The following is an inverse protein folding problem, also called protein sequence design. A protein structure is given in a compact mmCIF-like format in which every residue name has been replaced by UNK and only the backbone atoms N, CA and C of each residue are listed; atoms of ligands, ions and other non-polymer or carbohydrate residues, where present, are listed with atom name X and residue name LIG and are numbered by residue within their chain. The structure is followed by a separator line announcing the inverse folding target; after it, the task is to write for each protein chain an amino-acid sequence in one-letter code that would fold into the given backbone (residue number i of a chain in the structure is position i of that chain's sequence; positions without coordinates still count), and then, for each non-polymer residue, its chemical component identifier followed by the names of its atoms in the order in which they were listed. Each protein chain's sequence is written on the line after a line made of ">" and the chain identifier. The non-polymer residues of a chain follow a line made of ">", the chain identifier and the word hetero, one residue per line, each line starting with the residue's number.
data_IF_540112391856
#
_entry.id   IF_540112391856
#
_cell.length_a   1.000
_cell.length_b   1.000
_cell.length_c   1.000
_cell.angle_alpha   90.00
_cell.angle_beta   90.00
_cell.angle_gamma   90.00
#
_symmetry.space_group_name_H-M   'P 1'
#
loop_
_entity.id
_entity.type
_entity.pdbx_description
1 polymer ?
#
# COMPACT_ATOMS: atom_id res chain seq x y z
N UNK A 1 -15.95 -81.76 39.46
CA UNK A 1 -16.37 -80.79 40.88
C UNK A 1 -15.08 -79.70 40.62
N UNK A 2 -14.04 -80.73 41.52
CA UNK A 2 -13.08 -79.24 41.54
C UNK A 2 -12.18 -78.40 40.40
N UNK A 3 -11.92 -79.40 39.25
CA UNK A 3 -11.62 -78.99 37.79
C UNK A 3 -12.13 -77.91 37.45
N UNK A 4 -13.62 -78.49 37.20
CA UNK A 4 -14.95 -77.34 36.74
C UNK A 4 -14.94 -75.84 37.36
N UNK A 5 -14.68 -76.01 38.74
CA UNK A 5 -15.10 -74.52 39.13
C UNK A 5 -13.31 -73.98 39.43
N UNK A 6 -11.99 -74.89 39.01
CA UNK A 6 -11.32 -73.98 38.86
C UNK A 6 -10.90 -73.70 37.37
N UNK A 7 -11.62 -73.38 36.40
CA UNK A 7 -11.63 -73.89 35.07
C UNK A 7 -12.48 -72.02 35.05
N UNK A 8 -13.63 -72.20 35.68
CA UNK A 8 -14.61 -70.87 35.88
C UNK A 8 -14.21 -70.13 36.32
N UNK A 9 -13.14 -70.11 37.74
CA UNK A 9 -12.83 -69.22 38.49
C UNK A 9 -11.42 -68.15 37.21
N UNK A 10 -10.91 -68.84 36.53
CA UNK A 10 -9.92 -68.48 35.29
C UNK A 10 -10.23 -67.78 34.32
N UNK A 11 -11.72 -68.00 33.77
CA UNK A 11 -12.48 -67.33 33.07
C UNK A 11 -13.02 -65.85 33.40
N UNK A 12 -13.53 -66.61 34.57
CA UNK A 12 -14.14 -65.08 35.28
C UNK A 12 -12.96 -63.74 35.93
N UNK A 13 -11.91 -64.61 35.84
CA UNK A 13 -10.46 -63.72 36.19
C UNK A 13 -10.00 -62.66 34.84
N UNK A 14 -10.23 -63.57 33.74
CA UNK A 14 -9.44 -63.02 32.51
C UNK A 14 -10.46 -62.24 31.60
N UNK A 15 -11.95 -62.97 32.14
CA UNK A 15 -13.12 -61.74 31.76
C UNK A 15 -12.85 -60.46 32.03
N UNK A 16 -12.87 -60.14 33.26
CA UNK A 16 -12.82 -59.23 33.95
C UNK A 16 -11.13 -58.41 34.28
N UNK A 17 -10.17 -59.11 33.37
CA UNK A 17 -8.78 -58.20 33.36
C UNK A 17 -8.96 -57.67 31.61
N UNK A 18 -9.86 -58.10 31.14
CA UNK A 18 -9.74 -58.20 29.76
C UNK A 18 -11.17 -56.28 29.82
N UNK A 19 -12.43 -56.88 30.28
CA UNK A 19 -13.02 -55.55 30.75
C UNK A 19 -12.28 -54.53 31.31
N UNK A 20 -11.19 -54.47 32.52
CA UNK A 20 -10.51 -53.49 33.15
C UNK A 20 -9.55 -52.40 32.43
N UNK A 21 -8.82 -53.58 31.63
CA UNK A 21 -7.73 -53.63 30.09
C UNK A 21 -9.04 -52.26 29.07
N UNK A 22 -9.95 -52.59 29.15
CA UNK A 22 -10.93 -52.08 27.99
C UNK A 22 -11.33 -50.39 28.23
N UNK A 23 -11.75 -50.54 29.60
CA UNK A 23 -11.61 -49.47 30.48
C UNK A 23 -11.04 -48.10 31.08
N UNK A 24 -9.46 -49.02 30.77
CA UNK A 24 -8.35 -48.13 31.32
C UNK A 24 -7.94 -47.53 29.75
N UNK A 25 -8.35 -48.41 28.81
CA UNK A 25 -7.77 -48.07 27.32
C UNK A 25 -8.61 -46.72 27.12
N UNK A 26 -10.41 -47.00 26.94
CA UNK A 26 -11.35 -46.19 26.90
C UNK A 26 -10.83 -44.80 27.84
N UNK A 27 -10.97 -44.28 28.99
CA UNK A 27 -10.59 -43.62 30.32
C UNK A 27 -9.14 -42.59 29.22
N UNK A 28 -8.24 -43.33 29.34
CA UNK A 28 -7.06 -42.63 28.81
C UNK A 28 -7.12 -42.20 27.15
N UNK A 29 -7.88 -42.72 26.13
CA UNK A 29 -8.21 -41.99 24.74
C UNK A 29 -8.69 -40.85 25.37
N UNK A 30 -10.11 -40.47 26.39
CA UNK A 30 -11.02 -39.86 26.85
C UNK A 30 -9.69 -38.67 27.46
N UNK A 31 -8.86 -38.99 28.07
CA UNK A 31 -7.95 -37.71 28.62
C UNK A 31 -7.09 -37.21 27.58
N UNK A 32 -6.73 -37.77 26.65
CA UNK A 32 -5.86 -37.22 25.31
C UNK A 32 -6.87 -36.57 24.56
N UNK A 33 -7.94 -36.63 24.07
CA UNK A 33 -9.07 -36.00 23.99
C UNK A 33 -9.47 -34.55 24.42
N UNK A 34 -9.24 -34.66 25.72
CA UNK A 34 -9.79 -33.25 26.37
C UNK A 34 -9.04 -32.54 26.49
N UNK A 35 -7.43 -33.36 26.76
CA UNK A 35 -5.97 -32.39 26.96
C UNK A 35 -5.87 -31.83 25.36
N UNK A 36 -5.60 -32.59 24.42
CA UNK A 36 -5.85 -31.93 22.87
C UNK A 36 -6.86 -30.51 22.86
N UNK A 37 -8.00 -31.16 22.55
CA UNK A 37 -9.16 -29.59 22.96
C UNK A 37 -8.95 -28.40 23.84
N UNK A 38 -8.57 -28.77 24.44
CA UNK A 38 -8.02 -27.88 25.85
C UNK A 38 -6.43 -27.17 25.30
N UNK A 39 -5.84 -27.75 24.88
CA UNK A 39 -4.52 -26.94 23.86
C UNK A 39 -4.53 -26.64 23.06
N UNK A 40 -5.44 -26.90 21.82
CA UNK A 40 -6.42 -26.16 20.97
C UNK A 40 -6.85 -24.29 21.23
N UNK A 41 -8.17 -25.04 22.35
CA UNK A 41 -8.06 -23.69 22.86
C UNK A 41 -7.56 -22.79 23.38
N UNK A 42 -6.38 -23.02 24.39
CA UNK A 42 -5.64 -21.99 24.53
C UNK A 42 -4.52 -21.59 23.70
N UNK A 43 -4.89 -22.36 22.31
CA UNK A 43 -3.85 -21.95 20.91
C UNK A 43 -4.52 -20.56 20.48
N UNK A 44 -6.06 -21.07 20.35
CA UNK A 44 -7.02 -20.18 18.97
C UNK A 44 -6.62 -19.11 20.35
N UNK A 45 -7.34 -18.85 21.68
CA UNK A 45 -7.31 -17.53 22.69
C UNK A 45 -5.88 -16.89 22.58
N UNK A 46 -4.73 -17.32 22.28
CA UNK A 46 -3.05 -17.05 22.21
C UNK A 46 -3.40 -16.03 20.77
N UNK A 47 -3.92 -16.98 19.74
CA UNK A 47 -3.71 -16.53 18.67
C UNK A 47 -5.03 -15.31 18.44
N UNK A 48 -5.66 -15.27 18.89
CA UNK A 48 -6.61 -14.04 19.22
C UNK A 48 -6.44 -12.80 19.62
N UNK A 49 -5.33 -13.13 20.69
CA UNK A 49 -4.63 -11.44 21.55
C UNK A 49 -3.81 -11.34 20.96
N UNK A 50 -2.90 -12.22 20.34
CA UNK A 50 -1.87 -11.44 19.10
C UNK A 50 -2.33 -10.40 18.35
N UNK A 51 -3.72 -11.15 17.56
CA UNK A 51 -3.68 -10.80 16.25
C UNK A 51 -4.90 -9.33 16.98
N UNK A 52 -5.40 -9.29 18.19
CA UNK A 52 -6.29 -8.16 18.46
C UNK A 52 -5.36 -7.22 18.91
N UNK A 53 -4.32 -7.14 19.98
CA UNK A 53 -3.04 -6.54 19.74
C UNK A 53 -2.52 -6.22 18.50
N UNK A 54 -2.17 -6.53 17.64
CA UNK A 54 -1.19 -6.14 16.38
C UNK A 54 -2.44 -5.08 15.61
N UNK A 55 -4.03 -5.53 15.81
CA UNK A 55 -4.92 -4.87 15.26
C UNK A 55 -4.80 -3.56 16.01
N UNK A 56 -4.73 -3.49 17.13
CA UNK A 56 -4.55 -1.98 17.99
C UNK A 56 -3.64 -1.35 17.43
N UNK A 57 -2.38 -1.90 17.24
CA UNK A 57 -0.76 -1.37 17.30
C UNK A 57 -0.83 -0.21 16.06
N UNK A 58 -1.74 -0.82 14.97
CA UNK A 58 -2.09 -0.64 13.50
C UNK A 58 -2.90 0.77 13.38
N UNK A 59 -3.89 0.50 14.12
CA UNK A 59 -4.92 1.52 14.23
C UNK A 59 -4.36 3.10 14.88
N UNK A 60 -3.57 2.63 15.94
CA UNK A 60 -2.93 3.62 16.66
C UNK A 60 -1.93 4.39 15.78
N UNK A 61 -1.13 3.37 15.30
CA UNK A 61 0.35 3.98 14.52
C UNK A 61 -0.19 4.67 12.68
N UNK A 62 -1.50 4.97 12.50
CA UNK A 62 -2.20 4.84 11.39
C UNK A 62 -3.33 6.52 12.30
N UNK A 63 -4.03 6.66 13.14
CA UNK A 63 -4.20 7.27 13.51
C UNK A 63 -3.07 8.53 14.08
N UNK A 64 -1.98 8.20 14.15
CA UNK A 64 -0.58 9.14 14.48
C UNK A 64 -0.10 9.71 12.95
N UNK A 65 -0.37 8.97 12.04
CA UNK A 65 0.10 9.61 10.85
C UNK A 65 -0.88 10.80 10.57
N UNK A 66 -1.94 9.89 10.25
CA UNK A 66 -3.11 11.04 10.05
C UNK A 66 -3.34 12.63 10.74
N UNK A 67 -2.99 12.37 11.51
CA UNK A 67 -3.13 13.24 12.82
C UNK A 67 -1.67 14.53 12.45
N UNK A 68 -0.47 13.67 11.96
CA UNK A 68 1.09 14.78 11.86
C UNK A 68 0.96 15.23 10.19
N UNK A 69 0.01 14.61 9.57
CA UNK A 69 -0.21 15.11 8.02
C UNK A 69 -1.24 16.35 8.16
N UNK A 70 -2.25 16.00 8.72
CA UNK A 70 -3.02 17.33 9.35
C UNK A 70 -1.94 18.46 9.81
N UNK A 71 -1.74 18.32 10.77
CA UNK A 71 -0.63 19.21 11.47
C UNK A 71 0.07 20.14 10.16
N UNK A 72 1.15 19.30 9.46
CA UNK A 72 1.76 19.96 8.34
C UNK A 72 0.93 20.56 7.68
N UNK A 73 -0.07 20.20 7.17
CA UNK A 73 -1.14 20.71 6.11
C UNK A 73 -1.65 21.89 6.47
N UNK A 74 -1.77 22.01 7.45
CA UNK A 74 -2.33 23.28 8.87
C UNK A 74 -1.17 24.58 8.71
N UNK A 75 0.08 24.08 8.71
CA UNK A 75 1.30 24.59 8.90
C UNK A 75 1.92 24.89 7.52
N UNK A 76 1.47 24.54 6.46
CA UNK A 76 1.66 24.63 5.39
C UNK A 76 1.21 26.00 4.57
N UNK A 77 -0.62 25.86 5.08
CA UNK A 77 -1.55 26.79 4.73
C UNK A 77 -1.01 28.26 5.53
N UNK A 78 -0.71 28.42 6.84
CA UNK A 78 -1.12 28.80 7.50
C UNK A 78 0.35 29.74 6.91
N UNK A 79 1.94 29.39 6.39
CA UNK A 79 2.62 29.87 5.97
C UNK A 79 2.36 30.59 5.00
N UNK A 80 1.67 29.69 4.01
CA UNK A 80 1.06 30.62 2.38
C UNK A 80 0.79 31.81 3.01
N UNK A 81 -0.20 31.81 3.76
CA UNK A 81 -0.80 32.92 4.43
C UNK A 81 -0.18 34.27 4.57
N UNK A 82 0.77 33.61 5.47
CA UNK A 82 1.45 34.86 6.10
C UNK A 82 2.83 35.46 4.72
N UNK A 83 3.05 34.78 3.84
CA UNK A 83 3.68 35.00 2.88
C UNK A 83 2.94 35.57 1.92
N UNK A 84 2.23 35.42 1.71
CA UNK A 84 0.72 36.54 0.70
C UNK A 84 0.29 37.45 1.45
N UNK A 85 0.58 37.55 2.42
CA UNK A 85 -0.20 39.46 3.43
C UNK A 85 0.99 39.69 3.21
N UNK A 86 2.20 39.00 3.69
CA UNK A 86 3.84 40.05 3.25
C UNK A 86 4.46 40.26 1.80
N UNK A 87 3.79 39.92 0.55
CA UNK A 87 3.53 40.34 -0.58
C UNK A 87 2.79 41.51 -0.90
N UNK A 88 1.75 41.43 -0.07
CA UNK A 88 0.27 42.33 -0.40
C UNK A 88 0.67 43.61 0.31
N UNK A 89 1.77 43.62 1.15
CA UNK A 89 2.21 45.07 2.15
C UNK A 89 3.21 45.34 1.33
N UNK A 90 4.61 44.78 0.88
CA UNK A 90 5.31 45.32 -0.04
C UNK A 90 4.90 45.70 -1.54
N UNK A 91 3.78 45.38 -2.06
CA UNK A 91 3.30 46.18 -3.27
C UNK A 91 2.67 47.08 -3.10
N UNK A 92 1.94 47.14 -2.24
CA UNK A 92 0.83 48.29 -1.60
C UNK A 92 1.64 49.61 -1.62
N UNK A 93 3.28 49.54 -0.64
CA UNK A 93 4.45 50.18 -0.25
C UNK A 93 5.33 50.58 -1.56
N UNK A 94 5.27 50.18 -2.30
CA UNK A 94 5.85 49.94 -3.67
C UNK A 94 4.74 50.98 -4.54
N UNK A 95 3.51 50.64 -4.68
CA UNK A 95 2.45 51.31 -5.39
C UNK A 95 2.48 53.24 -4.49
N UNK A 96 2.60 53.11 -3.17
CA UNK A 96 2.43 54.23 -2.96
C UNK A 96 3.37 54.89 -2.97
N UNK A 97 4.91 54.55 -3.18
CA UNK A 97 6.30 55.44 -3.39
C UNK A 97 6.32 56.03 -5.01
N UNK A 98 5.36 55.31 -5.81
CA UNK A 98 5.46 55.24 -7.28
C UNK A 98 5.52 56.70 -7.89
N UNK A 99 4.84 57.17 -7.20
CA UNK A 99 4.03 58.63 -7.70
C UNK A 99 5.46 60.12 -8.02
N UNK A 100 6.26 60.30 -8.76
CA UNK A 100 7.09 60.70 -8.47
C UNK A 100 8.22 61.18 -9.47
N UNK A 101 7.89 61.87 -10.79
CA UNK A 101 8.52 62.36 -12.05
C UNK A 101 9.02 61.73 -13.10
N UNK A 102 8.13 62.47 -14.17
CA UNK A 102 9.13 61.83 -15.48
C UNK A 102 9.63 63.49 -15.95
N UNK A 103 11.07 63.20 -16.74
CA UNK A 103 11.01 64.20 -17.56
C UNK A 103 12.12 63.37 -18.64
N UNK A 104 11.77 63.16 -19.90
CA UNK A 104 13.10 62.76 -21.03
C UNK A 104 14.06 62.37 -21.17
N UNK A 105 14.32 61.44 -22.03
CA UNK A 105 15.34 61.61 -23.49
C UNK A 105 15.77 61.02 -23.79
N UNK A 106 15.30 60.27 -25.05
CA UNK A 106 15.73 59.88 -26.45
C UNK A 106 17.02 59.09 -26.30
N UNK A 107 16.89 57.97 -27.34
CA UNK A 107 18.24 57.54 -28.70
C UNK A 107 17.88 56.11 -28.91
N UNK A 108 16.85 56.27 -29.79
CA UNK A 108 17.69 55.05 -31.11
C UNK A 108 18.43 54.24 -30.80
N UNK A 109 17.67 52.84 -31.85
CA UNK A 109 18.71 51.61 -31.51
C UNK A 109 17.75 50.32 -32.34
N UNK A 110 17.13 50.62 -33.89
CA UNK A 110 17.43 49.62 -34.82
C UNK A 110 15.81 48.41 -34.94
N UNK A 111 16.04 48.29 -35.46
CA UNK A 111 14.48 47.35 -36.21
C UNK A 111 15.69 46.15 -37.31
N UNK A 112 15.00 44.77 -36.77
CA UNK A 112 14.87 44.07 -37.34
C UNK A 112 14.16 43.13 -37.24
N UNK A 113 13.01 43.10 -38.56
CA UNK A 113 11.94 42.23 -38.40
C UNK A 113 12.40 41.09 -38.96
N UNK A 114 11.31 39.45 -38.13
CA UNK A 114 11.16 38.11 -38.27
C UNK A 114 9.93 37.86 -37.86
N UNK A 115 9.15 38.35 -38.48
CA UNK A 115 8.12 37.34 -38.81
C UNK A 115 7.66 36.29 -38.55
N UNK A 116 6.39 35.67 -37.87
CA UNK A 116 5.45 34.66 -37.85
C UNK A 116 5.99 33.35 -38.00
N UNK A 117 5.80 32.29 -37.37
CA UNK A 117 5.06 31.13 -37.55
C UNK A 117 4.34 30.93 -36.48
N UNK A 118 3.44 31.26 -36.29
CA UNK A 118 2.20 30.77 -35.43
C UNK A 118 1.96 29.21 -35.93
N UNK A 119 2.00 28.19 -35.04
CA UNK A 119 1.67 27.05 -35.31
C UNK A 119 1.01 26.51 -33.98
N UNK A 120 -0.45 26.36 -33.82
CA UNK A 120 -1.14 26.15 -32.78
C UNK A 120 -1.19 24.86 -32.02
N UNK A 121 -0.35 24.11 -32.23
CA UNK A 121 -0.86 22.90 -32.00
C UNK A 121 1.03 22.32 -31.12
N UNK A 122 1.60 22.95 -30.09
CA UNK A 122 2.35 21.91 -29.50
C UNK A 122 2.68 22.67 -27.65
N UNK A 123 1.77 22.82 -27.54
CA UNK A 123 1.58 22.50 -25.37
C UNK A 123 0.76 21.74 -25.50
N UNK A 124 0.46 20.77 -25.56
CA UNK A 124 -0.28 19.47 -25.21
C UNK A 124 0.89 18.31 -25.17
N UNK A 125 2.44 18.41 -25.40
CA UNK A 125 2.74 17.45 -25.55
C UNK A 125 3.91 17.14 -24.19
N UNK A 126 3.90 18.55 -23.74
CA UNK A 126 5.24 18.77 -22.50
C UNK A 126 4.95 18.47 -21.53
N UNK A 127 3.51 18.81 -20.65
CA UNK A 127 3.24 17.96 -19.64
C UNK A 127 3.04 16.65 -19.22
N UNK A 128 2.76 16.01 -20.39
CA UNK A 128 2.29 14.58 -20.29
C UNK A 128 3.87 13.71 -20.36
N UNK A 129 4.86 14.87 -21.20
CA UNK A 129 6.20 14.33 -21.26
C UNK A 129 6.76 14.19 -19.94
N UNK A 130 6.46 15.42 -19.17
CA UNK A 130 7.11 15.46 -17.98
C UNK A 130 6.66 14.84 -16.73
N UNK A 131 5.39 14.15 -16.64
CA UNK A 131 4.32 13.16 -15.95
C UNK A 131 4.57 11.87 -16.31
N UNK A 132 5.33 10.76 -17.42
CA UNK A 132 5.85 10.17 -17.63
C UNK A 132 7.01 9.62 -16.90
N UNK A 133 7.45 10.32 -16.93
CA UNK A 133 9.55 10.58 -16.16
C UNK A 133 9.49 10.62 -14.62
N UNK A 134 8.00 11.18 -14.17
CA UNK A 134 8.35 11.13 -12.68
C UNK A 134 8.18 9.61 -11.84
N UNK A 135 8.40 10.10 -10.75
CA UNK A 135 9.05 9.22 -10.17
C UNK A 135 7.58 8.35 -9.60
N UNK A 136 7.51 7.28 -9.07
CA UNK A 136 6.17 6.06 -8.72
C UNK A 136 5.51 7.01 -7.82
N UNK A 137 6.82 6.87 -6.50
CA UNK A 137 6.44 7.63 -5.17
C UNK A 137 5.89 9.29 -5.32
N UNK A 138 5.82 9.58 -6.45
CA UNK A 138 6.04 10.98 -6.66
C UNK A 138 4.08 11.59 -7.70
N UNK A 139 3.65 10.66 -7.84
CA UNK A 139 2.29 10.21 -8.23
C UNK A 139 1.42 10.69 -7.04
N UNK A 140 0.46 11.89 -7.10
CA UNK A 140 -0.39 12.33 -6.72
C UNK A 140 -0.95 11.38 -5.61
N UNK A 141 -1.10 11.37 -4.53
CA UNK A 141 -1.92 10.60 -3.60
C UNK A 141 -3.10 10.59 -4.26
N UNK A 142 -4.33 10.61 -4.56
CA UNK A 142 -5.41 10.25 -5.14
C UNK A 142 -5.18 9.25 -6.12
N UNK A 143 -4.62 9.02 -6.45
CA UNK A 143 -3.79 8.22 -7.55
C UNK A 143 -3.29 7.27 -7.58
N UNK A 144 -2.32 8.05 -6.86
CA UNK A 144 -1.27 6.58 -6.03
C UNK A 144 -2.21 5.47 -5.28
N UNK A 145 -2.64 5.84 -4.55
CA UNK A 145 -3.94 5.44 -3.46
C UNK A 145 -4.53 4.19 -4.12
N UNK A 146 -5.98 5.00 -5.03
CA UNK A 146 -6.25 4.01 -6.32
C UNK A 146 -6.12 2.71 -6.90
N UNK A 147 -4.74 3.18 -7.41
CA UNK A 147 -3.60 1.73 -8.16
C UNK A 147 -3.37 1.31 -6.99
N UNK A 148 -2.51 1.51 -6.21
CA UNK A 148 -2.20 0.61 -4.61
C UNK A 148 -3.94 0.00 -4.52
N UNK A 149 -4.40 0.24 -4.03
CA UNK A 149 -6.17 -0.46 -3.48
C UNK A 149 -6.57 -1.26 -5.19
N UNK A 150 -6.66 -1.00 -6.05
CA UNK A 150 -6.52 -1.74 -7.40
C UNK A 150 -5.55 -3.39 -7.00
N UNK A 151 -4.65 -2.83 -6.91
CA UNK A 151 -3.63 -4.07 -7.04
C UNK A 151 -3.57 -4.79 -5.64
N UNK A 152 -3.89 -4.15 -4.38
CA UNK A 152 -4.08 -5.16 -3.27
C UNK A 152 -5.15 -6.10 -3.28
N UNK A 153 -6.26 -6.16 -3.59
CA UNK A 153 -7.06 -7.13 -4.19
C UNK A 153 -6.21 -8.29 -4.56
N UNK A 154 -6.40 -9.41 -3.84
CA UNK A 154 -6.07 -10.95 -4.38
C UNK A 154 -6.99 -11.39 -5.66
N UNK A 155 -6.24 -11.60 -6.50
CA UNK A 155 -7.14 -12.16 -7.80
C UNK A 155 -6.11 -13.50 -7.83
N UNK A 156 -6.82 -14.46 -6.90
CA UNK A 156 -6.41 -16.16 -7.18
C UNK A 156 -6.00 -16.90 -8.21
N UNK A 157 -6.77 -16.59 -9.36
CA UNK A 157 -6.82 -16.99 -10.50
C UNK A 157 -5.66 -16.95 -11.38
N UNK A 158 -5.45 -15.33 -11.45
CA UNK A 158 -4.43 -14.75 -12.46
C UNK A 158 -3.30 -14.55 -11.94
N UNK A 159 -3.27 -14.52 -10.63
CA UNK A 159 -2.66 -13.31 -9.46
C UNK A 159 -1.87 -12.38 -9.89
N UNK A 160 -2.94 -11.66 -10.92
CA UNK A 160 -2.23 -10.35 -11.87
C UNK A 160 -2.89 -8.93 -10.67
N UNK A 161 -2.31 -9.46 -8.86
CA UNK A 161 -2.26 -8.15 -8.28
C UNK A 161 -0.79 -8.14 -7.61
N UNK A 162 -0.29 -7.45 -6.44
CA UNK A 162 0.49 -6.87 -6.10
C UNK A 162 1.58 -7.61 -6.08
N UNK A 163 1.43 -9.40 -5.94
CA UNK A 163 2.57 -10.54 -5.72
C UNK A 163 3.31 -9.95 -7.10
N UNK A 164 2.30 -10.21 -8.26
CA UNK A 164 3.30 -10.29 -9.87
C UNK A 164 3.63 -9.08 -9.95
N UNK A 165 3.29 -7.77 -9.50
CA UNK A 165 3.96 -6.59 -9.65
C UNK A 165 5.22 -6.72 -8.71
N UNK A 166 5.40 -7.31 -7.40
CA UNK A 166 6.65 -7.45 -6.44
C UNK A 166 7.71 -8.54 -7.23
N UNK A 167 6.98 -9.50 -8.40
CA UNK A 167 7.64 -10.24 -9.32
C UNK A 167 8.29 -9.31 -10.37
N UNK A 168 7.57 -8.54 -11.06
CA UNK A 168 8.07 -7.91 -11.99
C UNK A 168 9.08 -6.69 -11.96
N UNK A 169 8.79 -6.80 -10.31
CA UNK A 169 10.20 -4.90 -9.97
C UNK A 169 11.25 -6.29 -9.28
N UNK A 170 11.12 -7.23 -9.63
CA UNK A 170 12.86 -7.81 -8.77
C UNK A 170 12.57 -8.37 -7.56
N UNK A 171 11.52 -8.13 -6.64
CA UNK A 171 11.01 -8.91 -5.88
C UNK A 171 11.06 -10.32 -5.56
N UNK A 172 12.16 -10.96 -4.53
CA UNK A 172 12.02 -12.53 -4.51
C UNK A 172 10.26 -12.82 -3.45
N UNK A 173 10.64 -13.87 -4.16
CA UNK A 173 8.89 -14.53 -3.67
C UNK A 173 9.08 -14.71 -1.98
N UNK A 174 10.05 -14.82 -0.80
CA UNK A 174 10.00 -14.36 0.24
C UNK A 174 9.65 -13.11 0.42
N UNK A 175 10.26 -12.07 -0.31
CA UNK A 175 10.13 -10.63 0.55
C UNK A 175 8.24 -10.24 -0.11
N UNK A 176 8.06 -11.20 -1.24
CA UNK A 176 6.69 -10.64 -1.63
C UNK A 176 5.69 -11.61 -0.79
N UNK A 177 5.74 -12.83 0.09
CA UNK A 177 5.27 -12.87 0.97
C UNK A 177 5.48 -12.19 2.09
N UNK A 178 6.45 -11.90 2.63
CA UNK A 178 6.58 -11.00 3.44
C UNK A 178 5.66 -9.53 3.48
N UNK A 179 5.56 -9.13 2.42
CA UNK A 179 4.85 -7.78 2.24
C UNK A 179 3.17 -7.91 2.21
N UNK A 180 2.79 -9.29 1.22
CA UNK A 180 1.92 -9.20 1.73
C UNK A 180 1.29 -9.46 3.20
N UNK A 181 1.84 -9.49 4.13
CA UNK A 181 1.48 -9.56 5.68
C UNK A 181 1.02 -7.57 6.08
N UNK A 182 1.83 -6.93 5.46
CA UNK A 182 1.50 -5.64 5.55
C UNK A 182 -0.07 -5.19 5.27
N UNK A 183 -0.33 -4.09 5.70
CA UNK A 183 -1.62 -3.59 5.55
C UNK A 183 -2.22 -3.17 3.91
N UNK A 184 -0.59 -2.35 3.36
CA UNK A 184 -0.73 -1.86 1.57
C UNK A 184 0.44 -2.60 0.92
N UNK A 185 0.42 -3.71 0.46
CA UNK A 185 1.53 -4.61 0.02
C UNK A 185 2.11 -4.07 -1.09
N UNK A 186 1.12 -3.51 -1.96
CA UNK A 186 1.14 -2.61 -3.28
C UNK A 186 2.28 -1.28 -3.09
N UNK A 187 1.53 -0.31 -2.24
CA UNK A 187 2.61 0.85 -1.42
C UNK A 187 3.55 0.16 -0.89
N UNK A 188 4.10 -0.56 0.09
CA UNK A 188 5.04 -1.12 -0.04
C UNK A 188 6.40 -1.54 -0.52
N UNK A 189 5.70 -2.21 -2.05
CA UNK A 189 6.49 -2.62 -2.99
C UNK A 189 6.92 -1.69 -4.35
N UNK A 190 5.85 -0.51 -4.54
CA UNK A 190 6.03 0.43 -5.10
C UNK A 190 7.11 1.64 -4.26
N UNK A 191 7.13 1.38 -3.05
CA UNK A 191 8.45 2.27 -2.46
C UNK A 191 9.84 1.65 -2.32
N UNK A 192 9.79 0.03 -2.24
CA UNK A 192 10.84 -0.55 -2.57
C UNK A 192 11.07 -0.57 -3.88
N UNK A 193 10.57 -0.44 -4.92
CA UNK A 193 11.37 -0.66 -6.14
C UNK A 193 11.55 1.09 -6.42
N UNK A 194 10.74 2.12 -5.93
CA UNK A 194 11.25 3.23 -6.21
C UNK A 194 13.09 3.65 -5.94
N UNK A 195 13.55 2.58 -5.22
CA UNK A 195 14.84 3.39 -4.97
C UNK A 195 15.79 2.67 -6.21
N UNK A 196 14.89 2.51 -7.01
CA UNK A 196 15.34 1.99 -8.59
C UNK A 196 15.49 3.15 -10.01
N UNK A 197 16.30 3.71 -10.24
CA UNK A 197 16.36 4.56 -11.29
C UNK A 197 15.64 4.88 -12.37
N UNK A 198 14.72 2.96 -12.90
CA UNK A 198 13.77 2.54 -14.01
C UNK A 198 12.58 2.59 -13.01
N UNK A 199 11.87 3.53 -11.67
CA UNK A 199 10.48 3.06 -11.11
C UNK A 199 10.10 4.60 -11.58
N UNK A 200 9.69 4.83 -12.71
CA UNK A 200 9.07 5.37 -13.32
C UNK A 200 7.89 5.38 -13.69
N UNK A 201 7.15 6.75 -13.79
CA UNK A 201 5.27 6.42 -14.27
C UNK A 201 5.43 5.52 -15.75
N UNK A 202 5.82 5.80 -16.25
CA UNK A 202 5.83 5.31 -18.01
C UNK A 202 6.30 3.47 -17.41
N UNK A 203 6.94 3.19 -16.44
CA UNK A 203 7.44 2.05 -16.63
C UNK A 203 6.71 1.03 -15.36
N UNK A 204 5.63 1.79 -14.66
CA UNK A 204 4.75 1.65 -13.80
C UNK A 204 3.58 1.37 -15.24
N UNK A 205 3.07 1.68 -15.95
CA UNK A 205 2.28 1.65 -17.18
C UNK A 205 2.56 0.81 -18.05
N UNK A 206 3.95 0.37 -18.20
CA UNK A 206 4.62 -0.62 -19.23
C UNK A 206 4.48 -2.11 -18.28
N UNK A 207 4.74 -2.24 -17.45
CA UNK A 207 4.19 -3.30 -16.05
C UNK A 207 2.81 -3.68 -16.01
N UNK A 208 2.26 -2.92 -16.03
CA UNK A 208 0.24 -3.14 -15.82
C UNK A 208 -0.22 -3.82 -16.89
N UNK A 209 0.88 -3.15 -18.02
CA UNK A 209 0.09 -3.27 -19.41
C UNK A 209 0.72 -4.61 -20.28
N UNK A 210 1.89 -5.16 -19.18
CA UNK A 210 2.47 -6.34 -19.84
C UNK A 210 1.46 -7.85 -19.93
N UNK A 211 1.90 -8.43 -20.90
CA UNK A 211 0.98 -9.16 -21.64
C UNK A 211 0.51 -10.12 -20.47
N UNK A 212 1.58 -10.38 -19.74
CA UNK A 212 1.49 -11.48 -18.13
C UNK A 212 0.94 -10.76 -16.95
N UNK A 213 0.90 -9.41 -17.00
CA UNK A 213 0.08 -8.97 -16.16
C UNK A 213 -1.34 -8.71 -16.12
N UNK A 214 -1.65 -7.84 -17.62
CA UNK A 214 -2.59 -7.21 -18.24
C UNK A 214 -3.91 -6.76 -17.15
N UNK A 215 -3.84 -5.90 -16.24
CA UNK A 215 -4.47 -4.68 -16.00
C UNK A 215 -4.55 -3.77 -16.20
N UNK A 216 -4.92 -3.28 -17.13
CA UNK A 216 -5.36 -2.49 -18.32
C UNK A 216 -6.40 -1.44 -17.39
N UNK A 217 -7.26 -2.08 -16.32
CA UNK A 217 -8.08 -1.17 -15.82
C UNK A 217 -7.51 -0.02 -14.47
N UNK A 218 -6.05 -0.61 -14.44
CA UNK A 218 -4.98 -0.36 -13.19
C UNK A 218 -4.49 0.85 -14.53
N UNK A 219 -3.58 0.29 -15.16
CA UNK A 219 -2.87 1.67 -15.99
C UNK A 219 -3.37 2.32 -16.55
N UNK A 220 -4.81 2.45 -16.35
CA UNK A 220 -6.06 3.66 -17.10
C UNK A 220 -5.94 4.25 -16.00
N UNK A 221 -6.13 3.76 -14.98
CA UNK A 221 -6.15 4.87 -13.67
C UNK A 221 -5.12 6.00 -13.66
N UNK A 222 -3.55 5.55 -13.96
CA UNK A 222 -2.44 6.35 -14.02
C UNK A 222 -2.32 7.34 -15.70
N UNK A 223 -2.46 6.37 -16.83
CA UNK A 223 -2.68 7.28 -18.02
C UNK A 223 -3.75 8.17 -18.18
N UNK A 224 -5.07 8.30 -17.31
CA UNK A 224 -5.89 9.38 -17.22
C UNK A 224 -5.44 10.67 -16.50
N UNK A 225 -5.07 10.30 -15.39
CA UNK A 225 -4.14 11.12 -14.68
C UNK A 225 -2.95 12.10 -15.88
N UNK A 226 -1.99 11.51 -16.10
CA UNK A 226 -1.11 11.68 -16.86
C UNK A 226 -1.17 12.55 -18.28
N UNK A 227 -2.19 12.26 -18.69
CA UNK A 227 -3.01 12.77 -19.98
C UNK A 227 -4.26 13.96 -19.78
N UNK A 228 -4.66 13.98 -18.50
CA UNK A 228 -5.88 14.70 -17.91
C UNK A 228 -4.89 16.37 -18.32
N UNK A 229 -6.20 17.26 -19.30
CA UNK A 229 -5.91 18.04 -19.15
C UNK A 229 -5.62 18.99 -18.09
N UNK A 230 -4.68 20.02 -17.81
CA UNK A 230 -4.77 20.68 -16.56
C UNK A 230 -5.96 21.61 -17.14
N UNK A 231 -7.25 21.73 -15.87
CA UNK A 231 -7.84 22.70 -15.72
C UNK A 231 -7.34 24.55 -16.07
#
# INVERSE_FOLDING_TARGET
>A
MKGEEEKKRREEEESKKKEDEVRKRKEREQMKRKEEEERKKKEEEEKRRIEKEERKKKEEEEKRRMEKEERKKKEEEEKKRKEEEERKRKEEEERNSGQGTGKDRKSEGHREESDQVNDPEVDLVDAGRSRLLMSVKDIPLPVYSQVCLSLNVRRHVRSDDFRMLGDMVGLSSVEIEFVGQRENPADEILKTWSSRSEATVAKLIELLKHKDFGRIDVAQIVEDWVYSKKR
#
